data_IF_270466372659
#
_entry.id   IF_270466372659
#
_cell.length_a   1.000
_cell.length_b   1.000
_cell.length_c   1.000
_cell.angle_alpha   90.00
_cell.angle_beta   90.00
_cell.angle_gamma   90.00
#
_symmetry.space_group_name_H-M   'P 1'
#
loop_
_entity.id
_entity.type
_entity.pdbx_description
1 polymer ?
#
# COMPACT_ATOMS: atom_id res chain seq x y z
N UNK A 1 -0.72 -27.33 -12.58
CA UNK A 1 -1.29 -26.29 -11.46
C UNK A 1 -1.27 -24.68 -11.95
N UNK A 2 -2.12 -24.04 -12.00
CA UNK A 2 -1.66 -22.63 -12.09
C UNK A 2 -2.27 -21.55 -10.97
N UNK A 3 -1.30 -20.83 -10.65
CA UNK A 3 -1.80 -19.75 -9.15
C UNK A 3 -2.00 -18.47 -10.26
N UNK A 4 -3.01 -17.91 -10.08
CA UNK A 4 -3.77 -17.19 -10.07
C UNK A 4 -3.78 -16.10 -8.62
N UNK A 5 -3.82 -14.58 -8.97
CA UNK A 5 -3.98 -13.61 -7.92
C UNK A 5 -4.67 -13.24 -8.66
N UNK A 6 -5.55 -11.93 -7.49
CA UNK A 6 -7.01 -11.72 -7.30
C UNK A 6 -7.34 -10.85 -6.24
N UNK A 7 -7.38 -9.80 -6.54
CA UNK A 7 -7.52 -8.35 -5.52
C UNK A 7 -9.13 -8.36 -5.22
N UNK A 8 -9.81 -9.07 -4.52
CA UNK A 8 -11.29 -9.08 -4.49
C UNK A 8 -11.94 -7.35 -3.53
N UNK A 9 -11.26 -7.25 -2.36
CA UNK A 9 -10.82 -6.62 -1.57
C UNK A 9 -10.71 -5.10 -1.29
N UNK A 10 -9.92 -4.62 -3.08
CA UNK A 10 -9.25 -3.49 -2.83
C UNK A 10 -10.59 -2.31 -3.02
N UNK A 11 -11.58 -2.55 -3.33
CA UNK A 11 -12.87 -1.52 -3.45
C UNK A 11 -14.30 -1.94 -2.02
N UNK A 12 -13.65 -2.84 -1.38
CA UNK A 12 -14.61 -3.24 0.03
C UNK A 12 -14.28 -2.21 0.69
N UNK A 13 -15.39 -1.89 1.86
CA UNK A 13 -15.54 -0.74 2.61
C UNK A 13 -14.92 -1.55 3.70
N UNK A 14 -13.75 -0.77 4.64
CA UNK A 14 -13.33 -0.79 5.82
C UNK A 14 -14.67 -0.20 7.05
N UNK A 15 -14.19 -0.87 8.53
CA UNK A 15 -14.65 -0.11 9.40
C UNK A 15 -14.11 0.62 9.85
N UNK A 16 -14.81 1.59 10.62
CA UNK A 16 -14.24 2.54 11.17
C UNK A 16 -12.70 2.57 12.00
N UNK A 17 -11.87 3.16 11.34
CA UNK A 17 -10.10 2.80 12.30
C UNK A 17 -9.20 1.74 11.78
N UNK A 18 -9.81 0.64 10.88
CA UNK A 18 -9.30 -0.23 9.90
C UNK A 18 -8.12 -0.39 9.39
N UNK A 19 -7.15 0.11 8.64
CA UNK A 19 -6.56 0.35 7.42
C UNK A 19 -7.42 -0.52 6.45
N UNK A 20 -7.12 0.03 4.88
CA UNK A 20 -7.64 -0.67 3.65
C UNK A 20 -7.56 -1.94 3.79
N UNK A 21 -8.74 -2.87 2.75
CA UNK A 21 -8.57 -4.32 3.25
C UNK A 21 -7.73 -4.90 2.18
N UNK A 22 -6.88 -3.90 1.56
CA UNK A 22 -5.96 -4.61 0.66
C UNK A 22 -4.39 -3.92 0.64
N UNK A 23 -3.55 -4.76 0.49
CA UNK A 23 -1.82 -4.25 0.93
C UNK A 23 -1.45 -3.14 -0.19
N UNK A 24 -0.86 -2.32 0.49
CA UNK A 24 0.05 -0.91 -0.18
C UNK A 24 0.69 -2.14 -1.02
N UNK A 25 0.71 -0.63 -2.61
CA UNK A 25 1.88 -1.57 -3.44
C UNK A 25 3.50 -2.16 -2.99
N UNK A 26 4.17 -1.26 -2.04
CA UNK A 26 4.93 -1.58 -1.73
C UNK A 26 5.34 -2.08 -0.24
N UNK A 27 4.22 -2.20 0.79
CA UNK A 27 3.61 -2.91 1.90
C UNK A 27 4.76 -4.22 1.78
N UNK A 28 4.47 -4.80 1.16
CA UNK A 28 5.07 -6.37 1.29
C UNK A 28 6.51 -6.47 1.31
N UNK A 29 7.11 -4.78 0.57
CA UNK A 29 8.76 -5.15 0.72
C UNK A 29 8.98 -4.54 1.75
N UNK A 30 8.35 -3.81 2.42
CA UNK A 30 9.06 -2.64 4.36
C UNK A 30 9.61 -3.61 5.49
N UNK A 31 9.34 -4.72 5.38
CA UNK A 31 10.12 -5.78 6.51
C UNK A 31 11.44 -6.38 5.27
N UNK A 32 11.35 -6.01 4.16
CA UNK A 32 12.95 -6.19 3.72
C UNK A 32 13.89 -5.15 3.35
N UNK A 33 13.27 -3.75 2.95
CA UNK A 33 14.13 -2.73 2.85
C UNK A 33 13.92 -1.28 4.21
N UNK A 34 13.67 -1.53 5.42
CA UNK A 34 13.64 -1.05 6.55
C UNK A 34 15.12 -0.68 6.61
N UNK A 35 15.76 0.44 5.91
CA UNK A 35 16.31 1.29 5.98
C UNK A 35 16.87 2.37 6.52
N UNK A 36 15.56 2.60 7.48
CA UNK A 36 15.77 3.91 9.28
C UNK A 36 16.52 2.90 10.30
N UNK A 37 17.58 3.72 10.67
CA UNK A 37 18.07 3.25 11.54
C UNK A 37 17.29 2.75 13.06
N UNK A 38 16.13 3.87 13.32
CA UNK A 38 15.00 4.00 14.20
C UNK A 38 14.22 3.01 14.12
N UNK A 39 14.14 2.27 12.78
CA UNK A 39 13.00 1.86 12.52
C UNK A 39 11.82 2.66 11.51
N UNK A 40 10.84 2.30 10.49
CA UNK A 40 10.04 3.12 9.96
C UNK A 40 8.50 3.47 10.77
N UNK A 41 7.84 4.52 11.29
CA UNK A 41 7.21 4.76 11.95
C UNK A 41 6.09 4.09 11.77
N UNK A 42 5.04 3.56 13.02
CA UNK A 42 4.07 2.60 13.00
C UNK A 42 2.73 3.16 11.96
N UNK A 43 2.57 4.34 11.87
CA UNK A 43 1.62 5.46 10.91
C UNK A 43 2.43 5.73 9.80
N UNK A 44 3.38 5.14 9.47
CA UNK A 44 3.71 5.36 7.89
C UNK A 44 3.02 5.00 6.97
N UNK A 45 3.07 5.83 5.96
CA UNK A 45 2.24 5.52 4.29
C UNK A 45 3.08 5.50 3.57
N UNK A 46 2.63 4.93 2.39
CA UNK A 46 3.03 5.81 1.02
C UNK A 46 2.64 6.78 0.58
N UNK A 47 3.81 7.37 0.24
CA UNK A 47 3.91 9.22 0.04
C UNK A 47 4.22 8.97 -1.34
N UNK A 48 3.06 9.40 -2.27
CA UNK A 48 2.81 9.29 -3.48
C UNK A 48 2.76 10.93 -4.16
N UNK A 49 3.83 11.15 -5.14
CA UNK A 49 3.74 11.88 -5.74
C UNK A 49 3.26 12.40 -7.23
N UNK A 50 2.03 12.73 -7.95
CA UNK A 50 1.66 12.30 -9.04
C UNK A 50 2.03 13.78 -10.20
N UNK A 51 2.93 14.29 -10.97
CA UNK A 51 2.51 15.27 -12.10
C UNK A 51 1.15 15.36 -12.44
N UNK A 52 0.98 16.56 -12.38
CA UNK A 52 -0.15 16.97 -12.89
C UNK A 52 -0.18 16.67 -14.68
N UNK A 53 -1.11 15.62 -15.33
CA UNK A 53 -1.33 15.13 -16.44
C UNK A 53 -2.42 16.38 -17.34
N UNK A 54 -1.64 17.30 -18.11
CA UNK A 54 -2.56 18.31 -18.63
C UNK A 54 -3.49 17.24 -19.81
N UNK A 55 -4.89 17.66 -19.95
CA UNK A 55 -5.74 16.87 -20.76
C UNK A 55 -5.97 17.44 -21.83
N UNK A 56 -5.17 17.11 -23.15
CA UNK A 56 -5.18 17.49 -24.71
C UNK A 56 -6.55 16.93 -25.32
#
# INVERSE_FOLDING_TARGET
MRHFWGSELFWAERAPGQDPRHVGTLEILWNLLDLTPEGRPADWHEQLKYERQEKT
#
